data_IF_074570451499
#
_entry.id   IF_074570451499
#
_cell.length_a   1.000
_cell.length_b   1.000
_cell.length_c   1.000
_cell.angle_alpha   90.00
_cell.angle_beta   90.00
_cell.angle_gamma   90.00
#
_symmetry.space_group_name_H-M   'P 1'
#
loop_
_entity.id
_entity.type
_entity.pdbx_description
1 polymer ?
#
# COMPACT_ATOMS: atom_id res chain seq x y z
N UNK A 1 27.07 76.51 20.44
CA UNK A 1 26.02 75.96 21.15
C UNK A 1 25.79 74.47 19.71
N UNK A 2 26.63 73.45 20.00
CA UNK A 2 26.90 72.60 19.07
C UNK A 2 25.57 71.42 19.29
N UNK A 3 25.10 71.10 18.63
CA UNK A 3 24.02 70.05 18.69
C UNK A 3 24.54 68.92 17.52
N UNK A 4 24.73 67.51 18.51
CA UNK A 4 25.13 66.45 17.95
C UNK A 4 24.09 65.73 16.63
N UNK A 5 24.93 65.19 15.70
CA UNK A 5 23.98 63.90 15.37
C UNK A 5 23.97 62.30 15.72
N UNK A 6 22.92 61.76 15.72
CA UNK A 6 22.80 60.63 16.62
C UNK A 6 21.61 59.55 15.04
N UNK A 7 22.08 59.13 14.04
CA UNK A 7 21.85 58.24 13.26
C UNK A 7 21.83 56.98 13.91
N UNK A 8 20.73 56.33 14.53
CA UNK A 8 20.69 55.03 14.55
C UNK A 8 20.49 54.16 13.23
N UNK A 9 21.81 53.39 13.00
CA UNK A 9 21.97 52.27 12.16
C UNK A 9 21.30 51.24 12.88
N UNK A 10 19.96 51.03 12.13
CA UNK A 10 19.30 49.74 12.63
C UNK A 10 20.11 48.54 11.33
N UNK A 11 20.99 47.88 11.50
CA UNK A 11 21.03 46.96 10.70
C UNK A 11 20.36 45.78 10.73
N UNK A 12 19.42 45.25 9.72
CA UNK A 12 18.60 44.20 9.55
C UNK A 12 20.01 43.14 9.41
N UNK A 13 20.21 41.57 10.45
CA UNK A 13 20.66 40.98 10.73
C UNK A 13 19.56 39.96 9.59
N UNK A 14 19.92 39.77 8.27
CA UNK A 14 19.48 38.82 7.55
C UNK A 14 19.79 37.36 8.08
N UNK A 15 18.50 36.79 8.79
CA UNK A 15 19.30 35.53 9.37
C UNK A 15 19.29 34.96 8.52
N UNK A 16 20.53 34.22 7.88
CA UNK A 16 20.68 33.01 7.05
C UNK A 16 20.33 31.57 7.66
N UNK A 17 19.24 31.40 7.05
CA UNK A 17 18.51 30.00 7.85
C UNK A 17 19.72 28.74 7.89
N UNK A 18 20.10 28.24 8.57
CA UNK A 18 21.05 27.20 8.74
C UNK A 18 20.34 26.15 7.64
N UNK A 19 21.34 25.94 6.90
CA UNK A 19 21.02 24.64 5.87
C UNK A 19 20.58 23.61 6.63
N UNK A 20 20.42 23.43 8.26
CA UNK A 20 19.93 22.59 8.65
C UNK A 20 18.55 22.84 8.60
N UNK A 21 18.44 23.74 9.16
CA UNK A 21 16.75 23.93 8.96
C UNK A 21 16.29 24.07 7.45
N UNK A 22 16.63 23.94 6.43
CA UNK A 22 16.15 23.99 5.02
C UNK A 22 16.28 22.72 4.57
N UNK A 23 17.31 21.93 5.14
CA UNK A 23 16.95 20.11 4.96
C UNK A 23 15.65 19.92 5.41
N UNK A 24 15.85 20.46 7.31
CA UNK A 24 14.64 20.03 7.59
C UNK A 24 13.34 20.24 7.14
N UNK A 25 13.38 21.27 6.68
CA UNK A 25 12.42 21.98 6.16
C UNK A 25 11.59 21.23 4.55
N UNK A 26 12.74 20.31 3.75
CA UNK A 26 12.16 19.51 2.72
C UNK A 26 12.13 18.37 2.51
N UNK A 27 12.34 17.84 4.31
CA UNK A 27 12.20 16.54 4.59
C UNK A 27 10.79 15.73 4.17
N UNK A 28 10.69 14.79 3.14
CA UNK A 28 9.18 14.35 2.71
C UNK A 28 9.12 13.64 4.23
N UNK A 29 9.74 13.16 4.78
CA UNK A 29 9.22 11.93 5.96
C UNK A 29 8.36 13.09 7.12
N UNK A 30 8.71 14.65 7.15
CA UNK A 30 7.93 15.36 7.81
C UNK A 30 7.04 15.90 7.01
N UNK A 31 7.31 16.17 6.10
CA UNK A 31 5.75 16.97 5.34
C UNK A 31 5.22 15.82 4.37
N UNK A 32 5.49 14.39 4.12
CA UNK A 32 4.75 13.60 3.74
C UNK A 32 5.05 12.40 3.59
N UNK A 33 4.67 11.91 5.63
CA UNK A 33 4.54 11.04 6.31
C UNK A 33 3.93 9.59 5.50
N UNK A 34 4.31 8.48 5.30
CA UNK A 34 3.67 7.34 5.17
C UNK A 34 3.21 6.93 6.17
N UNK A 35 1.93 6.95 6.56
CA UNK A 35 0.49 6.35 7.64
C UNK A 35 0.23 4.93 7.54
N UNK A 36 0.61 4.13 8.20
CA UNK A 36 0.20 2.66 8.27
C UNK A 36 -1.37 2.66 8.99
N UNK A 37 -2.44 2.38 8.36
CA UNK A 37 -3.45 1.93 9.22
C UNK A 37 -4.14 0.81 8.80
N UNK A 38 -5.10 0.70 9.44
CA UNK A 38 -6.23 -0.64 9.40
C UNK A 38 -7.02 0.14 8.44
N UNK A 39 -7.40 -0.69 7.23
CA UNK A 39 -9.24 0.04 6.30
C UNK A 39 -8.86 -1.49 5.31
N UNK A 40 -10.39 -1.37 5.50
CA UNK A 40 -11.36 -2.70 4.30
C UNK A 40 -10.45 -2.08 3.34
N UNK A 41 -10.22 -3.81 3.12
CA UNK A 41 -10.22 -3.97 1.38
C UNK A 41 -11.74 -4.41 1.14
N UNK A 42 -11.70 -3.90 -0.23
CA UNK A 42 -13.22 -4.39 -1.09
C UNK A 42 -12.96 -4.83 -2.19
N UNK A 43 -14.50 -6.11 -2.18
CA UNK A 43 -14.75 -6.45 -4.18
C UNK A 43 -16.04 -6.50 -3.62
N UNK A 44 -16.43 -5.24 -5.12
CA UNK A 44 -18.13 -5.13 -5.45
C UNK A 44 -18.31 -6.03 -6.20
N UNK A 45 -19.78 -7.15 -5.92
CA UNK A 45 -19.77 -8.03 -7.02
C UNK A 45 -21.13 -7.50 -7.34
N UNK A 46 -21.39 -6.65 -8.69
CA UNK A 46 -22.09 -6.24 -9.83
C UNK A 46 -23.30 -7.83 -10.14
N UNK A 47 -24.75 -7.66 -9.20
CA UNK A 47 -25.34 -8.86 -9.46
C UNK A 47 -26.47 -8.21 -10.42
N UNK A 48 -26.41 -8.55 -11.71
CA UNK A 48 -27.97 -8.93 -11.84
C UNK A 48 -29.13 -9.41 -11.86
N UNK A 49 -30.40 -8.12 -12.09
CA UNK A 49 -31.65 -9.18 -11.40
C UNK A 49 -32.28 -10.33 -11.58
N UNK A 50 -31.42 -11.26 -12.75
CA UNK A 50 -32.14 -12.61 -13.18
C UNK A 50 -30.85 -13.65 -12.73
N UNK A 51 -29.98 -13.06 -11.83
CA UNK A 51 -28.46 -13.62 -11.75
C UNK A 51 -29.20 -14.96 -10.65
N UNK A 52 -29.11 -16.45 -10.98
CA UNK A 52 -29.68 -17.22 -10.05
C UNK A 52 -28.11 -17.75 -9.44
N UNK A 53 -27.50 -17.61 -10.05
CA UNK A 53 -25.84 -18.58 -9.74
C UNK A 53 -24.59 -18.07 -10.29
N UNK A 54 -23.69 -17.74 -9.94
CA UNK A 54 -22.75 -17.39 -10.31
C UNK A 54 -21.53 -18.29 -10.81
N UNK A 55 -20.88 -17.41 -12.29
CA UNK A 55 -20.48 -18.02 -12.84
C UNK A 55 -19.18 -18.52 -12.18
N UNK A 56 -17.54 -19.47 -13.08
CA UNK A 56 -16.21 -20.05 -12.53
C UNK A 56 -15.42 -18.38 -12.19
N UNK A 57 -15.50 -17.59 -13.72
CA UNK A 57 -14.71 -16.45 -13.18
C UNK A 57 -15.08 -15.75 -11.91
N UNK A 58 -15.86 -15.32 -11.56
CA UNK A 58 -16.99 -14.61 -10.46
C UNK A 58 -16.21 -15.44 -9.18
N UNK A 59 -16.38 -16.40 -9.24
CA UNK A 59 -16.30 -17.39 -8.07
C UNK A 59 -14.68 -17.63 -7.83
N UNK A 60 -13.81 -17.89 -8.93
CA UNK A 60 -12.51 -18.03 -8.47
C UNK A 60 -12.07 -16.74 -7.91
N UNK A 61 -12.51 -15.21 -8.26
CA UNK A 61 -12.18 -13.82 -7.87
C UNK A 61 -12.60 -13.98 -6.50
N UNK A 62 -13.65 -14.49 -6.25
CA UNK A 62 -13.87 -14.66 -4.94
C UNK A 62 -12.84 -15.65 -4.16
N UNK A 63 -12.64 -16.50 -4.34
CA UNK A 63 -12.03 -17.90 -3.98
C UNK A 63 -10.31 -17.12 -3.66
N UNK A 64 -9.99 -16.22 -4.51
CA UNK A 64 -8.72 -15.22 -4.36
C UNK A 64 -9.05 -14.41 -3.41
N UNK A 65 -9.44 -14.08 -3.53
CA UNK A 65 -9.67 -12.62 -2.48
C UNK A 65 -9.90 -13.50 -1.12
N UNK A 66 -10.56 -14.30 -0.98
CA UNK A 66 -10.56 -15.15 0.55
C UNK A 66 -8.87 -15.66 0.88
N UNK A 67 -8.00 -15.76 -0.13
CA UNK A 67 -6.72 -16.31 -0.09
C UNK A 67 -6.06 -15.11 0.54
N UNK A 68 -6.65 -13.67 -0.08
CA UNK A 68 -5.69 -13.02 0.12
C UNK A 68 -5.69 -12.52 1.43
N UNK A 69 -7.51 -12.53 1.77
CA UNK A 69 -7.76 -12.03 3.25
C UNK A 69 -7.25 -12.68 4.28
N UNK A 70 -6.36 -14.43 4.13
CA UNK A 70 -5.24 -14.87 5.27
C UNK A 70 -3.97 -14.48 4.85
N UNK A 71 -3.69 -14.59 3.69
CA UNK A 71 -2.28 -13.46 3.47
C UNK A 71 -1.63 -12.48 3.55
N UNK A 72 -2.78 -11.90 3.71
CA UNK A 72 -2.66 -10.00 4.04
C UNK A 72 -3.43 -9.41 4.81
N UNK A 73 -4.68 -9.76 5.11
CA UNK A 73 -5.38 -9.73 6.07
C UNK A 73 -5.31 -10.55 7.61
N UNK A 74 -6.79 -10.38 8.22
CA UNK A 74 -6.74 -11.00 9.86
C UNK A 74 -7.19 -12.36 9.16
N UNK A 75 -7.82 -12.67 7.48
CA UNK A 75 -8.12 -14.13 7.55
C UNK A 75 -10.08 -14.14 8.04
N UNK A 76 -10.32 -12.91 7.80
CA UNK A 76 -11.90 -13.08 8.46
C UNK A 76 -12.77 -12.50 6.72
N UNK A 77 -13.60 -12.33 6.63
CA UNK A 77 -14.43 -12.01 5.06
C UNK A 77 -15.87 -11.17 5.92
N UNK A 78 -16.30 -10.21 5.40
CA UNK A 78 -17.74 -10.25 6.06
C UNK A 78 -18.40 -9.72 4.40
N UNK A 79 -19.27 -10.37 4.02
CA UNK A 79 -20.58 -10.04 3.14
C UNK A 79 -21.33 -9.30 3.32
N UNK A 80 -21.45 -7.90 3.07
CA UNK A 80 -21.88 -6.76 3.08
C UNK A 80 -23.30 -6.99 1.70
N UNK A 81 -24.28 -7.37 2.17
CA UNK A 81 -25.34 -8.04 1.29
C UNK A 81 -26.72 -6.45 1.30
N UNK A 82 -27.15 -6.47 -0.10
CA UNK A 82 -27.81 -4.91 -0.18
C UNK A 82 -29.35 -5.18 0.61
N UNK A 83 -30.01 -4.74 0.90
CA UNK A 83 -31.49 -4.26 1.43
C UNK A 83 -32.29 -3.35 0.57
N UNK A 84 -33.83 -3.92 0.17
CA UNK A 84 -34.52 -2.92 -0.87
C UNK A 84 -33.92 -2.30 -2.11
N UNK A 85 -33.17 -3.27 -2.76
CA UNK A 85 -32.73 -3.18 -3.69
C UNK A 85 -33.71 -3.74 -4.88
N UNK A 86 -33.45 -3.25 -6.35
CA UNK A 86 -34.14 -3.98 -7.21
C UNK A 86 -34.10 -5.71 -7.36
N UNK A 87 -32.73 -5.47 -7.03
CA UNK A 87 -32.02 -7.11 -7.45
C UNK A 87 -31.88 -7.75 -6.05
N UNK A 88 -32.54 -7.97 -4.86
CA UNK A 88 -32.70 -8.02 -4.01
C UNK A 88 -32.74 -9.60 -3.83
N UNK A 89 -33.66 -9.87 -4.09
CA UNK A 89 -33.55 -11.82 -4.71
C UNK A 89 -32.67 -12.41 -5.54
N UNK A 90 -32.36 -11.58 -6.42
CA UNK A 90 -31.05 -12.29 -6.99
C UNK A 90 -29.93 -12.17 -6.39
N UNK A 91 -29.64 -10.94 -5.31
CA UNK A 91 -28.27 -11.01 -4.01
C UNK A 91 -28.73 -12.11 -3.08
N UNK A 92 -30.00 -12.51 -3.11
CA UNK A 92 -30.19 -13.84 -1.52
C UNK A 92 -29.92 -15.29 -2.03
N UNK A 93 -29.94 -15.12 -3.43
CA UNK A 93 -30.04 -16.74 -4.52
C UNK A 93 -28.03 -17.14 -4.70
N UNK A 94 -27.41 -15.95 -5.01
CA UNK A 94 -26.24 -15.82 -5.48
C UNK A 94 -25.33 -15.68 -4.01
N UNK A 95 -25.92 -15.64 -2.33
CA UNK A 95 -25.40 -16.03 -1.50
C UNK A 95 -24.74 -16.82 -0.91
N UNK A 96 -25.22 -18.00 -1.54
CA UNK A 96 -24.94 -19.54 -1.12
C UNK A 96 -23.38 -19.74 -2.35
N UNK A 97 -23.40 -19.38 -2.94
CA UNK A 97 -22.21 -19.45 -4.17
C UNK A 97 -20.59 -18.70 -3.93
N UNK A 98 -21.42 -17.52 -3.09
CA UNK A 98 -20.45 -16.47 -2.84
C UNK A 98 -19.57 -17.04 -1.27
N UNK A 99 -20.69 -18.06 -0.36
CA UNK A 99 -20.08 -18.47 1.04
C UNK A 99 -19.10 -19.84 0.17
N UNK A 100 -19.64 -20.66 -0.46
CA UNK A 100 -18.99 -21.43 -1.49
C UNK A 100 -17.82 -21.48 -1.75
N UNK A 101 -17.71 -20.60 -2.39
CA UNK A 101 -16.26 -19.96 -3.20
C UNK A 101 -15.45 -19.65 -1.97
N UNK A 102 -15.67 -18.59 -0.97
CA UNK A 102 -14.73 -18.16 0.29
C UNK A 102 -14.23 -19.28 0.74
N UNK A 103 -15.18 -20.42 1.09
CA UNK A 103 -14.94 -21.46 1.45
C UNK A 103 -13.74 -22.22 0.87
N UNK A 104 -13.95 -22.59 -0.49
CA UNK A 104 -12.65 -23.08 -1.27
C UNK A 104 -11.49 -22.08 -1.39
N UNK A 105 -11.24 -20.74 -1.29
CA UNK A 105 -10.46 -20.12 -0.83
C UNK A 105 -9.59 -20.04 0.68
N UNK A 106 -10.11 -21.58 1.21
CA UNK A 106 -9.73 -21.77 2.35
C UNK A 106 -10.67 -21.27 4.50
N UNK A 107 -11.47 -20.49 3.92
CA UNK A 107 -12.26 -19.52 5.15
C UNK A 107 -13.40 -20.82 5.39
N UNK A 108 -13.38 -20.98 7.10
CA UNK A 108 -14.28 -21.38 7.63
C UNK A 108 -15.65 -21.22 8.28
N UNK A 109 -16.12 -21.41 8.42
CA UNK A 109 -18.02 -20.83 8.72
C UNK A 109 -17.66 -19.58 9.72
N UNK A 110 -16.86 -19.43 10.47
CA UNK A 110 -16.61 -18.63 12.10
C UNK A 110 -15.63 -17.62 11.06
N UNK A 111 -15.33 -17.72 10.71
CA UNK A 111 -14.24 -16.44 9.51
C UNK A 111 -15.17 -16.01 8.41
N UNK A 112 -16.29 -16.61 8.01
CA UNK A 112 -17.39 -15.04 7.49
C UNK A 112 -19.05 -14.88 7.66
N UNK A 113 -18.39 -13.65 8.10
CA UNK A 113 -19.48 -12.77 8.06
C UNK A 113 -20.70 -12.23 7.50
N UNK A 114 -21.52 -11.96 7.86
CA UNK A 114 -22.93 -10.85 7.00
C UNK A 114 -23.17 -10.09 7.77
N UNK A 115 -23.42 -9.18 6.93
CA UNK A 115 -24.43 -7.84 7.56
C UNK A 115 -25.09 -7.09 6.32
N UNK A 116 -25.92 -6.51 6.57
CA UNK A 116 -27.05 -6.14 5.78
C UNK A 116 -26.66 -4.47 5.62
N UNK A 117 -26.79 -3.73 4.11
CA UNK A 117 -26.64 -2.21 4.52
C UNK A 117 -27.95 -1.79 3.42
N UNK A 118 -28.52 -0.84 3.33
CA UNK A 118 -30.06 0.15 2.79
C UNK A 118 -29.16 0.24 1.36
N UNK A 119 -30.29 0.06 0.54
CA UNK A 119 -30.18 0.50 -0.75
C UNK A 119 -30.67 2.00 -0.70
N UNK A 120 -29.85 3.12 -1.36
CA UNK A 120 -30.50 4.25 -1.28
C UNK A 120 -31.21 4.70 -2.48
N UNK A 121 -31.28 3.85 -3.30
CA UNK A 121 -32.37 4.15 -4.39
C UNK A 121 -32.75 2.42 -4.47
N UNK A 122 -34.11 1.89 -4.55
CA UNK A 122 -34.95 0.75 -4.60
C UNK A 122 -35.31 0.35 -5.86
N UNK A 123 -35.29 1.40 -7.14
CA UNK A 123 -34.94 1.13 -8.37
C UNK A 123 -33.69 0.76 -8.88
N UNK A 124 -32.72 0.87 -8.53
CA UNK A 124 -30.83 0.47 -8.95
C UNK A 124 -30.97 -0.86 -8.37
N UNK A 125 -30.18 -1.78 -9.32
CA UNK A 125 -29.25 -2.35 -9.01
C UNK A 125 -28.23 -2.71 -7.89
N UNK A 126 -27.67 -3.21 -6.95
CA UNK A 126 -26.93 -2.91 -5.57
C UNK A 126 -25.92 -3.92 -5.46
N UNK A 127 -24.56 -3.63 -5.80
CA UNK A 127 -23.66 -5.08 -5.36
C UNK A 127 -23.73 -5.71 -4.36
N UNK A 128 -23.18 -6.89 -4.31
CA UNK A 128 -22.93 -7.64 -2.64
C UNK A 128 -21.12 -6.85 -2.61
N UNK A 129 -20.68 -6.58 -1.16
CA UNK A 129 -19.07 -6.09 -1.07
C UNK A 129 -19.11 -7.06 -0.21
N UNK A 130 -18.14 -7.65 -0.80
CA UNK A 130 -16.83 -8.21 0.06
C UNK A 130 -15.66 -7.27 0.72
N UNK A 131 -15.69 -7.79 1.88
CA UNK A 131 -14.78 -6.46 2.76
C UNK A 131 -13.89 -7.43 3.75
N UNK A 132 -12.41 -7.46 3.83
CA UNK A 132 -11.49 -7.64 5.28
C UNK A 132 -10.82 -6.79 5.35
N UNK A 133 -10.43 -6.55 7.00
CA UNK A 133 -9.25 -5.68 7.24
C UNK A 133 -7.75 -5.87 7.37
N UNK A 134 -6.96 -5.05 6.60
CA UNK A 134 -5.98 -5.24 6.09
C UNK A 134 -5.27 -3.99 6.32
N UNK A 135 -3.81 -4.02 7.02
CA UNK A 135 -3.11 -2.68 6.94
C UNK A 135 -3.08 -2.43 5.56
N UNK A 136 -3.13 -0.77 5.44
CA UNK A 136 -2.20 0.08 3.88
C UNK A 136 -1.46 0.90 4.44
N UNK A 137 -0.86 1.62 3.44
CA UNK A 137 0.02 2.61 3.76
C UNK A 137 -0.59 3.17 3.13
N UNK A 138 -0.69 4.77 3.44
CA UNK A 138 -1.06 5.71 2.91
C UNK A 138 -0.34 6.94 3.10
N UNK A 139 -0.34 7.94 2.20
CA UNK A 139 -0.12 9.33 2.05
C UNK A 139 -1.39 10.13 2.19
N UNK A 140 -1.32 11.50 2.65
CA UNK A 140 -1.85 12.75 2.26
C UNK A 140 -2.61 12.71 0.92
N UNK A 141 -3.21 13.76 0.62
CA UNK A 141 -3.50 14.01 -0.83
C UNK A 141 -2.43 14.64 -1.38
N UNK A 142 -1.90 13.84 -2.56
CA UNK A 142 -0.63 14.81 -2.95
C UNK A 142 -2.00 15.50 -4.68
N UNK A 143 -1.29 16.61 -5.60
CA UNK A 143 -1.85 16.64 -6.54
C UNK A 143 -1.56 18.02 -7.29
N UNK A 144 -1.04 19.09 -5.94
CA UNK A 144 -0.97 20.72 -6.60
C UNK A 144 0.32 20.97 -6.66
N UNK A 145 0.43 20.64 -8.37
CA UNK A 145 1.44 21.49 -9.32
C UNK A 145 1.42 22.74 -9.43
N UNK A 146 1.63 23.67 -8.89
CA UNK A 146 1.58 25.23 -9.10
C UNK A 146 2.29 26.16 -10.18
N UNK A 147 3.74 25.23 -9.88
CA UNK A 147 4.74 25.77 -10.98
C UNK A 147 5.39 25.09 -12.13
N UNK A 148 6.09 25.22 -13.01
CA UNK A 148 6.34 24.11 -13.84
C UNK A 148 7.78 23.85 -13.30
N UNK A 149 8.19 22.75 -13.40
CA UNK A 149 9.77 22.38 -13.56
C UNK A 149 10.82 23.33 -14.07
N UNK A 150 10.42 23.39 -15.82
CA UNK A 150 11.80 24.43 -16.35
C UNK A 150 12.01 25.82 -15.73
N UNK A 151 11.47 26.39 -14.82
CA UNK A 151 11.33 28.07 -14.92
C UNK A 151 12.20 27.90 -13.84
N UNK A 152 12.57 27.08 -13.17
CA UNK A 152 13.56 27.56 -11.65
C UNK A 152 14.86 25.89 -11.49
N UNK A 153 15.17 25.98 -12.98
CA UNK A 153 16.63 24.80 -13.04
C UNK A 153 18.18 25.00 -12.52
N UNK A 154 18.03 26.77 -11.64
CA UNK A 154 19.20 26.75 -11.83
C UNK A 154 19.01 26.76 -9.56
N UNK A 155 18.57 26.24 -9.39
CA UNK A 155 17.97 25.76 -7.55
C UNK A 155 18.13 24.51 -7.55
N UNK A 156 18.90 23.75 -6.78
CA UNK A 156 19.02 22.68 -6.02
C UNK A 156 17.84 22.31 -4.96
N UNK A 157 16.31 22.33 -5.01
CA UNK A 157 15.80 22.44 -4.09
C UNK A 157 14.60 21.65 -4.62
N UNK A 158 14.18 20.85 -3.72
CA UNK A 158 12.91 19.70 -4.10
C UNK A 158 12.00 20.63 -4.64
N UNK A 159 11.03 19.78 -5.58
CA UNK A 159 9.95 20.16 -6.31
C UNK A 159 8.60 20.16 -5.57
N UNK A 160 7.60 20.83 -5.55
CA UNK A 160 6.62 21.34 -4.35
C UNK A 160 5.89 19.92 -4.19
N UNK A 161 5.74 19.29 -4.64
CA UNK A 161 5.01 18.00 -4.54
C UNK A 161 5.70 16.55 -4.65
N UNK A 162 7.30 16.70 -5.14
CA UNK A 162 8.44 15.18 -5.45
C UNK A 162 8.21 14.44 -4.22
N UNK A 163 8.11 14.98 -3.01
CA UNK A 163 8.14 14.21 -1.59
C UNK A 163 6.93 13.21 -1.64
N UNK A 164 5.68 14.15 -2.06
CA UNK A 164 4.66 13.18 -1.85
C UNK A 164 4.39 12.17 -3.12
N UNK A 165 4.27 12.59 -3.93
CA UNK A 165 4.72 12.18 -5.06
C UNK A 165 5.32 10.66 -4.78
N UNK A 166 6.81 10.38 -4.84
CA UNK A 166 7.76 10.04 -4.55
C UNK A 166 7.24 8.44 -3.06
N UNK A 167 6.31 9.40 -1.58
CA UNK A 167 6.48 8.82 -0.69
C UNK A 167 4.60 7.74 -1.15
N UNK A 168 3.56 8.31 -2.30
CA UNK A 168 2.55 7.83 -2.35
C UNK A 168 2.72 6.90 -3.41
N UNK A 169 4.02 6.82 -4.10
CA UNK A 169 3.80 5.69 -4.93
C UNK A 169 5.04 4.52 -4.30
N UNK A 170 5.60 4.75 -3.74
CA UNK A 170 6.86 3.88 -2.32
C UNK A 170 5.04 2.92 -1.43
N UNK A 171 3.95 4.14 -0.70
CA UNK A 171 3.01 3.13 -0.28
C UNK A 171 2.33 2.17 -1.08
N UNK A 172 2.24 2.79 -2.30
CA UNK A 172 1.61 1.67 -3.31
C UNK A 172 2.34 0.71 -3.52
N UNK A 173 3.71 0.76 -4.03
CA UNK A 173 4.31 -0.17 -4.45
C UNK A 173 4.91 -1.00 -3.43
N UNK A 174 4.46 -1.17 -1.49
CA UNK A 174 4.70 -1.44 -0.26
C UNK A 174 3.95 -3.38 -0.58
N UNK A 175 4.13 -4.04 -1.08
CA UNK A 175 3.66 -5.32 -0.42
C UNK A 175 2.59 -5.60 1.27
N UNK A 176 3.59 -5.52 1.85
CA UNK A 176 3.23 -5.36 3.47
C UNK A 176 3.71 -4.36 3.91
N UNK A 177 2.55 -3.57 4.30
CA UNK A 177 3.03 -2.29 5.04
C UNK A 177 3.53 -1.93 6.61
N UNK A 178 3.54 -3.32 7.08
CA UNK A 178 3.69 -3.36 8.54
C UNK A 178 5.15 -3.56 8.52
N UNK A 179 6.05 -3.89 7.27
CA UNK A 179 7.62 -3.39 7.29
C UNK A 179 7.87 -1.84 7.34
N UNK A 180 7.23 -1.07 7.62
CA UNK A 180 7.14 0.35 7.33
C UNK A 180 7.63 0.42 8.83
N UNK A 181 7.02 -0.39 9.52
CA UNK A 181 7.24 0.06 11.00
C UNK A 181 8.20 -0.50 11.62
N UNK A 182 8.42 -1.67 11.68
CA UNK A 182 9.29 -2.65 11.77
C UNK A 182 9.98 -3.43 11.25
N UNK A 183 10.91 -3.64 11.02
CA UNK A 183 11.62 -5.26 9.73
C UNK A 183 11.18 -6.62 10.51
N UNK A 184 10.65 -7.17 9.35
CA UNK A 184 10.84 -8.43 9.48
C UNK A 184 11.59 -9.45 10.77
N UNK A 185 11.41 -10.68 11.10
CA UNK A 185 12.07 -11.22 11.65
C UNK A 185 12.90 -11.79 10.85
N UNK A 186 14.50 -11.25 10.92
CA UNK A 186 15.37 -12.24 10.37
C UNK A 186 15.55 -13.74 10.63
N UNK A 187 16.00 -14.46 9.83
CA UNK A 187 16.03 -15.92 9.82
C UNK A 187 17.43 -15.77 10.82
N UNK A 188 18.15 -16.55 11.40
CA UNK A 188 19.15 -16.85 11.55
C UNK A 188 19.54 -17.24 10.54
N UNK A 189 21.09 -16.71 10.43
CA UNK A 189 22.25 -16.69 9.13
C UNK A 189 22.26 -18.64 9.44
N UNK A 190 22.70 -18.83 7.79
CA UNK A 190 23.12 -20.07 7.40
C UNK A 190 24.41 -20.12 8.21
N UNK A 191 24.96 -20.83 9.58
CA UNK A 191 26.20 -21.42 10.40
C UNK A 191 26.81 -22.75 9.23
N UNK A 192 26.41 -22.78 8.44
CA UNK A 192 27.20 -24.27 7.58
C UNK A 192 27.61 -23.93 6.26
N UNK A 193 26.84 -22.48 5.53
CA UNK A 193 27.22 -21.53 4.90
C UNK A 193 28.72 -20.50 5.85
N UNK A 194 28.47 -19.49 6.18
CA UNK A 194 29.74 -19.54 6.95
C UNK A 194 30.63 -20.35 7.13
N UNK A 195 30.75 -20.81 8.07
CA UNK A 195 32.00 -22.33 8.23
C UNK A 195 32.41 -22.27 7.10
N UNK A 196 32.04 -22.72 5.78
CA UNK A 196 32.35 -23.39 4.54
C UNK A 196 32.97 -21.96 4.13
N UNK A 197 32.87 -20.76 4.10
CA UNK A 197 33.46 -20.07 3.84
C UNK A 197 34.54 -19.31 4.37
N UNK A 198 34.56 -18.93 5.79
CA UNK A 198 35.73 -19.12 6.92
C UNK A 198 36.54 -20.18 6.45
N UNK A 199 36.27 -21.18 5.94
CA UNK A 199 37.57 -22.36 5.86
C UNK A 199 38.05 -21.82 4.28
N UNK A 200 37.25 -21.62 3.42
CA UNK A 200 38.06 -21.31 2.16
C UNK A 200 39.26 -20.07 2.48
N UNK A 201 38.05 -18.99 3.36
CA UNK A 201 39.08 -17.76 3.55
C UNK A 201 40.51 -18.19 4.01
N UNK A 202 40.94 -19.15 5.13
CA UNK A 202 41.85 -19.24 6.01
C UNK A 202 42.63 -19.90 4.72
N UNK A 203 42.01 -20.99 4.17
CA UNK A 203 43.00 -22.23 2.92
C UNK A 203 42.98 -20.46 1.80
N UNK A 204 43.02 -19.59 1.62
CA UNK A 204 43.23 -18.36 0.92
C UNK A 204 42.67 -19.11 -0.78
N UNK A 205 41.30 -19.73 -0.58
CA UNK A 205 40.67 -20.62 -1.72
C UNK A 205 39.69 -19.33 -1.66
N UNK A 206 38.83 -19.39 -3.11
CA UNK A 206 37.83 -18.40 -3.70
C UNK A 206 36.73 -18.58 -3.02
N UNK A 207 35.98 -17.79 -2.15
CA UNK A 207 34.56 -17.68 -1.57
C UNK A 207 33.63 -17.38 -2.25
N UNK A 208 33.86 -16.99 -3.19
CA UNK A 208 32.51 -16.68 -4.37
C UNK A 208 32.45 -18.02 -4.88
N UNK A 209 31.06 -18.39 -5.41
CA UNK A 209 30.31 -19.01 -5.96
C UNK A 209 31.16 -19.53 -7.42
N UNK A 210 31.49 -20.90 -7.87
CA UNK A 210 31.76 -20.77 -9.15
C UNK A 210 30.28 -20.29 -9.81
N UNK A 211 30.76 -19.26 -10.84
CA UNK A 211 29.79 -18.95 -11.86
C UNK A 211 30.21 -19.33 -13.29
N UNK A 212 29.82 -19.99 -14.39
CA UNK A 212 30.10 -19.92 -15.42
C UNK A 212 29.02 -19.65 -16.28
N UNK A 213 29.34 -18.44 -16.85
CA UNK A 213 28.51 -17.90 -18.34
C UNK A 213 28.43 -19.03 -19.35
N UNK A 214 26.64 -19.10 -19.44
CA UNK A 214 26.24 -19.96 -20.39
C UNK A 214 25.08 -20.97 -19.49
N UNK A 215 24.29 -20.59 -18.24
CA UNK A 215 23.12 -21.31 -18.22
C UNK A 215 21.85 -20.37 -17.92
N UNK A 216 21.77 -19.22 -18.35
CA UNK A 216 20.93 -18.19 -18.11
C UNK A 216 19.50 -18.85 -18.71
N UNK A 217 18.49 -18.80 -18.32
CA UNK A 217 17.41 -18.99 -18.67
C UNK A 217 16.98 -18.93 -20.13
N UNK A 218 16.48 -19.11 -20.74
CA UNK A 218 15.61 -18.95 -22.31
C UNK A 218 14.53 -18.31 -21.78
N UNK A 219 14.67 -17.17 -22.37
CA UNK A 219 13.06 -16.61 -22.25
C UNK A 219 12.72 -16.60 -23.23
N UNK A 220 11.06 -17.25 -22.85
CA UNK A 220 10.67 -18.13 -24.33
C UNK A 220 9.81 -17.03 -24.56
N UNK A 221 10.24 -17.03 -25.90
CA UNK A 221 9.12 -16.10 -26.75
C UNK A 221 7.96 -16.51 -27.23
#
# INVERSE_FOLDING_TARGET
MVLLTGLLVAGCQSQKQSNAELLASHDYRYQHPIVVSEAPETLDLPIGRNTRRLGGPVTDSIASFAMDSRRQGNGRVEILVPTGAANEAAVHAVTRDIRGALKQGGLSRSQISTRTYPSSDPSADAPIRLSYARMKATTGECGSWPKNIGGGITQNTNYQNFGCATQSNLAAMVENPSDLITPRSSTPGDQNRRAVVFEKYRKGETTASQYTEGVGAEVSE
#
